data_IF_043905129878
#
_entry.id   IF_043905129878
#
_cell.length_a   1.000
_cell.length_b   1.000
_cell.length_c   1.000
_cell.angle_alpha   90.00
_cell.angle_beta   90.00
_cell.angle_gamma   90.00
#
_symmetry.space_group_name_H-M   'P 1'
#
loop_
_entity.id
_entity.type
_entity.pdbx_description
1 polymer ?
#
# COMPACT_ATOMS: atom_id res chain seq x y z
N UNK A 1 22.02 -15.16 -11.82
CA UNK A 1 20.37 -14.08 -11.98
C UNK A 1 20.75 -12.60 -12.21
N UNK A 2 20.10 -12.16 -13.60
CA UNK A 2 20.34 -10.77 -14.15
C UNK A 2 20.34 -9.87 -13.43
N UNK A 3 21.56 -9.61 -12.79
CA UNK A 3 21.94 -7.96 -12.45
C UNK A 3 20.99 -7.24 -14.07
N UNK A 4 20.52 -5.68 -13.42
CA UNK A 4 20.38 -4.97 -14.72
C UNK A 4 19.02 -4.86 -15.52
N UNK A 5 18.09 -4.80 -14.50
CA UNK A 5 16.28 -4.48 -15.19
C UNK A 5 16.02 -3.25 -14.28
N UNK A 6 16.71 -2.53 -13.49
CA UNK A 6 16.33 -0.99 -13.48
C UNK A 6 15.83 -0.72 -14.72
N UNK A 7 14.92 -0.30 -15.14
CA UNK A 7 13.91 0.31 -15.99
C UNK A 7 13.43 1.79 -15.46
N UNK A 8 13.65 2.91 -16.35
CA UNK A 8 12.93 4.34 -15.98
C UNK A 8 11.44 3.96 -16.41
N UNK A 9 10.23 4.22 -15.81
CA UNK A 9 8.98 4.49 -16.25
C UNK A 9 8.42 5.70 -16.09
N UNK A 10 7.68 6.17 -17.07
CA UNK A 10 7.29 7.52 -16.95
C UNK A 10 5.51 6.96 -16.67
N UNK A 11 5.50 6.97 -15.46
CA UNK A 11 4.15 7.31 -14.85
C UNK A 11 3.10 8.49 -15.35
N UNK A 12 3.09 9.05 -14.98
CA UNK A 12 2.98 11.22 -14.97
C UNK A 12 3.48 11.46 -16.26
N UNK A 13 3.13 12.80 -16.39
CA UNK A 13 3.75 13.83 -17.30
C UNK A 13 5.00 14.31 -16.34
N UNK A 14 5.82 14.00 -17.00
CA UNK A 14 7.86 14.25 -16.26
C UNK A 14 7.95 14.13 -15.06
N UNK A 15 7.32 12.98 -14.63
CA UNK A 15 7.44 11.86 -13.89
C UNK A 15 7.21 10.94 -13.78
N UNK A 16 8.62 10.00 -13.29
CA UNK A 16 9.28 8.73 -13.68
C UNK A 16 9.66 8.26 -12.67
N UNK A 17 9.43 6.33 -12.47
CA UNK A 17 9.98 5.95 -11.54
C UNK A 17 11.31 4.84 -12.35
N UNK A 18 12.11 4.34 -11.72
CA UNK A 18 13.31 3.53 -11.67
C UNK A 18 11.97 2.13 -11.02
N UNK A 19 12.04 1.32 -11.60
CA UNK A 19 11.13 -0.21 -11.66
C UNK A 19 12.13 -1.41 -11.51
N UNK A 20 12.44 -1.76 -10.14
CA UNK A 20 13.04 -3.04 -9.82
C UNK A 20 12.94 -4.66 -9.88
N UNK A 21 11.54 -4.86 -10.33
CA UNK A 21 11.25 -5.87 -10.18
C UNK A 21 10.62 -6.14 -11.87
N UNK A 22 10.33 -7.76 -11.95
CA UNK A 22 10.26 -8.44 -13.34
C UNK A 22 9.25 -7.85 -14.33
N UNK A 23 9.44 -7.04 -15.27
CA UNK A 23 8.56 -6.44 -15.86
C UNK A 23 7.47 -7.16 -16.41
N UNK A 24 7.59 -8.14 -16.80
CA UNK A 24 6.62 -9.57 -17.06
C UNK A 24 4.88 -9.55 -15.82
N UNK A 25 5.53 -9.44 -14.54
CA UNK A 25 4.70 -9.27 -13.21
C UNK A 25 3.42 -9.00 -13.58
N UNK A 26 2.98 -9.92 -13.12
CA UNK A 26 1.18 -9.41 -13.08
C UNK A 26 0.53 -8.86 -12.11
N UNK A 27 -0.43 -8.08 -11.01
CA UNK A 27 -0.65 -8.08 -10.25
C UNK A 27 -2.40 -7.85 -10.62
N UNK A 28 -3.39 -8.44 -9.87
CA UNK A 28 -4.57 -8.03 -9.61
C UNK A 28 -5.57 -8.23 -8.08
N UNK A 29 -5.98 -7.35 -7.61
CA UNK A 29 -6.76 -7.51 -5.64
C UNK A 29 -7.55 -8.72 -6.22
N UNK A 30 -7.18 -9.86 -5.46
CA UNK A 30 -8.22 -10.69 -5.32
C UNK A 30 -9.48 -10.65 -4.18
N UNK A 31 -10.12 -11.06 -4.41
CA UNK A 31 -11.27 -11.14 -3.06
C UNK A 31 -10.40 -11.76 -2.18
N UNK A 32 -11.35 -11.52 -0.81
CA UNK A 32 -10.86 -11.96 0.14
C UNK A 32 -9.48 -11.97 0.92
N UNK A 33 -8.24 -11.62 0.11
CA UNK A 33 -6.69 -10.93 0.34
C UNK A 33 -6.57 -9.89 1.36
N UNK A 34 -6.63 -9.89 2.35
CA UNK A 34 -6.70 -8.86 3.46
C UNK A 34 -5.75 -8.74 4.17
N UNK A 35 -4.34 -9.55 3.33
CA UNK A 35 -3.24 -9.59 3.85
C UNK A 35 -2.86 -7.73 4.10
N UNK A 36 -3.36 -6.76 3.59
CA UNK A 36 -2.40 -5.45 3.74
C UNK A 36 -3.00 -4.55 4.50
N UNK A 37 -4.41 -5.60 5.37
CA UNK A 37 -5.12 -4.80 6.46
C UNK A 37 -4.71 -5.31 7.99
N UNK A 38 -3.82 -6.39 7.59
CA UNK A 38 -3.05 -7.11 8.94
C UNK A 38 -2.07 -5.98 9.66
N UNK A 39 -0.80 -5.48 9.24
CA UNK A 39 -0.17 -5.15 9.43
C UNK A 39 0.15 -3.41 9.77
N UNK A 40 -0.97 -3.15 10.10
CA UNK A 40 -0.76 -1.82 10.14
C UNK A 40 -0.58 -0.91 8.81
N UNK A 41 -1.58 0.45 8.78
CA UNK A 41 -1.02 1.27 7.64
C UNK A 41 -0.67 3.00 7.72
N UNK A 42 0.37 2.91 7.38
CA UNK A 42 1.35 4.06 7.43
C UNK A 42 0.07 5.18 6.59
N UNK A 43 -0.05 6.38 7.48
CA UNK A 43 -0.22 7.99 6.68
C UNK A 43 0.67 8.52 7.07
N UNK A 44 0.86 9.22 5.24
CA UNK A 44 1.45 10.15 5.29
C UNK A 44 0.53 11.58 5.90
N UNK A 45 1.26 12.90 5.91
CA UNK A 45 0.12 14.50 6.15
C UNK A 45 -0.81 14.58 5.29
N UNK A 46 -1.16 14.19 3.78
CA UNK A 46 -2.45 14.14 3.33
C UNK A 46 -3.28 13.33 3.25
N UNK A 47 -2.64 11.87 3.78
CA UNK A 47 -3.57 10.81 4.44
C UNK A 47 -4.41 11.26 5.18
N UNK A 48 -3.61 11.98 6.55
CA UNK A 48 -4.30 12.35 7.71
C UNK A 48 -5.28 13.73 7.72
N UNK A 49 -4.97 14.47 6.56
CA UNK A 49 -5.75 16.04 6.26
C UNK A 49 -7.36 14.75 5.59
N UNK A 50 -7.35 13.82 4.84
CA UNK A 50 -8.42 13.30 4.02
C UNK A 50 -8.84 12.59 5.26
N UNK A 51 -8.55 11.25 5.96
CA UNK A 51 -8.54 10.93 7.14
C UNK A 51 -9.39 11.67 8.33
N UNK A 52 -9.21 12.86 8.68
CA UNK A 52 -9.77 13.78 9.03
C UNK A 52 -11.13 13.78 8.80
N UNK A 53 -11.77 13.97 7.57
CA UNK A 53 -12.94 14.64 6.70
C UNK A 53 -14.02 13.14 6.97
N UNK A 54 -13.34 11.96 7.18
CA UNK A 54 -13.96 11.20 7.05
C UNK A 54 -14.07 10.04 8.64
N UNK A 55 -12.95 10.01 9.15
CA UNK A 55 -12.90 9.44 10.34
C UNK A 55 -12.59 10.10 11.22
N UNK A 56 -12.51 9.60 12.41
CA UNK A 56 -11.91 10.63 14.40
C UNK A 56 -10.71 10.22 14.61
N UNK A 57 -9.65 11.20 13.90
CA UNK A 57 -8.20 10.79 14.28
C UNK A 57 -7.61 9.98 15.30
N UNK A 58 -8.70 10.90 16.26
CA UNK A 58 -7.82 10.73 17.74
C UNK A 58 -8.35 9.09 17.99
N UNK A 59 -9.65 8.44 17.30
CA UNK A 59 -10.03 6.59 17.73
C UNK A 59 -9.02 5.99 16.56
N UNK A 60 -8.78 6.66 15.22
CA UNK A 60 -8.53 5.61 13.90
C UNK A 60 -7.12 5.18 13.91
N UNK A 61 -5.98 6.21 14.47
CA UNK A 61 -4.84 6.52 14.50
C UNK A 61 -4.20 6.64 15.72
N UNK A 62 -2.93 6.20 14.86
CA UNK A 62 -1.67 5.64 16.33
C UNK A 62 -0.42 5.92 16.25
N UNK A 63 0.24 6.37 17.00
CA UNK A 63 1.69 7.36 17.02
C UNK A 63 2.53 5.78 16.99
N UNK A 64 3.46 6.07 15.91
CA UNK A 64 4.59 4.48 16.00
C UNK A 64 5.91 5.47 15.72
N UNK A 65 7.19 5.46 16.32
CA UNK A 65 8.34 5.87 15.83
C UNK A 65 8.49 7.26 15.17
N UNK A 66 7.53 8.33 16.15
CA UNK A 66 7.22 9.25 14.91
C UNK A 66 6.26 9.80 13.80
N UNK A 67 5.77 8.41 13.61
CA UNK A 67 4.86 8.53 12.20
C UNK A 67 3.34 7.99 12.52
N UNK A 68 2.64 8.38 11.99
CA UNK A 68 1.05 8.23 12.02
C UNK A 68 0.14 6.84 11.11
N UNK A 69 -0.12 5.82 12.00
CA UNK A 69 -0.70 4.58 11.35
C UNK A 69 -2.03 4.59 11.69
N UNK A 70 -2.86 4.12 10.76
CA UNK A 70 -3.99 3.91 11.24
C UNK A 70 -4.16 2.72 12.30
N UNK A 71 -4.97 2.72 13.24
CA UNK A 71 -4.82 2.02 14.54
C UNK A 71 -5.26 0.45 13.87
N UNK A 72 -4.77 -0.81 14.78
CA UNK A 72 -5.09 -2.15 14.34
C UNK A 72 -6.05 -2.35 15.67
N UNK A 73 -6.69 -2.83 15.46
CA UNK A 73 -7.76 -3.06 16.50
C UNK A 73 -8.23 -4.95 16.84
N UNK A 74 -8.53 -5.41 17.96
CA UNK A 74 -8.70 -7.04 17.90
C UNK A 74 -10.05 -6.81 17.48
N UNK A 75 -10.71 -7.73 16.88
CA UNK A 75 -11.74 -8.05 15.99
C UNK A 75 -12.03 -9.31 16.95
N UNK A 76 -13.65 -9.58 16.95
CA UNK A 76 -14.32 -10.41 17.65
C UNK A 76 -14.67 -11.78 16.55
N UNK A 77 -13.38 -12.30 15.71
CA UNK A 77 -13.60 -13.41 15.03
C UNK A 77 -12.09 -13.29 14.55
N UNK A 78 -11.99 -15.12 13.85
CA UNK A 78 -10.92 -15.73 13.63
C UNK A 78 -10.05 -15.53 11.92
N UNK A 79 -11.53 -14.86 11.00
CA UNK A 79 -10.83 -14.56 9.84
C UNK A 79 -10.87 -13.48 9.25
N UNK A 80 -9.59 -12.37 8.02
CA UNK A 80 -9.67 -11.04 7.99
C UNK A 80 -8.77 -10.74 9.69
N UNK A 81 -7.89 -11.39 9.98
CA UNK A 81 -7.13 -10.76 11.35
C UNK A 81 -5.49 -11.46 11.17
N UNK A 82 -4.62 -11.05 11.78
CA UNK A 82 -3.69 -11.41 12.01
C UNK A 82 -3.40 -12.97 13.14
N UNK A 83 -2.17 -12.93 13.30
CA UNK A 83 -2.05 -14.20 14.18
C UNK A 83 -2.37 -13.59 15.67
N UNK A 84 -2.68 -12.22 16.14
CA UNK A 84 -2.69 -11.89 17.07
C UNK A 84 -4.29 -11.36 17.64
N UNK A 85 -4.78 -11.53 16.51
CA UNK A 85 -6.85 -11.69 16.11
C UNK A 85 -6.42 -10.08 16.15
N UNK A 86 -5.93 -9.37 15.53
CA UNK A 86 -6.26 -7.61 15.19
C UNK A 86 -5.82 -7.30 13.80
N UNK A 87 -6.56 -6.01 13.40
CA UNK A 87 -7.06 -6.37 11.99
C UNK A 87 -6.70 -4.06 12.07
N UNK A 88 -6.64 -4.02 10.96
CA UNK A 88 -6.88 -2.23 10.52
C UNK A 88 -8.54 -2.05 10.89
N UNK A 89 -8.61 -0.78 11.87
CA UNK A 89 -9.95 -0.12 12.70
C UNK A 89 -10.87 -0.22 10.95
N UNK A 90 -10.72 0.05 9.99
CA UNK A 90 -11.17 -0.10 9.00
C UNK A 90 -11.88 -1.57 8.00
N UNK A 91 -11.07 -2.51 8.52
CA UNK A 91 -11.40 -3.46 7.78
C UNK A 91 -12.61 -4.13 8.27
N UNK A 92 -13.85 -4.55 7.58
CA UNK A 92 -14.84 -5.28 7.89
C UNK A 92 -14.98 -6.71 7.94
N UNK A 93 -16.35 -7.26 8.71
CA UNK A 93 -16.06 -8.51 8.93
C UNK A 93 -16.22 -9.16 7.51
N UNK A 94 -16.68 -8.66 6.51
CA UNK A 94 -16.77 -9.16 5.19
C UNK A 94 -15.82 -9.10 4.14
N UNK A 95 -13.89 -9.21 4.69
CA UNK A 95 -13.21 -8.73 4.51
C UNK A 95 -13.06 -7.48 3.26
N UNK A 96 -14.12 -6.82 3.76
CA UNK A 96 -14.17 -5.60 2.86
C UNK A 96 -13.20 -3.81 3.23
N UNK A 97 -13.01 -3.01 3.02
CA UNK A 97 -12.46 -1.85 3.30
C UNK A 97 -13.44 -0.61 3.61
N UNK A 98 -13.78 -0.18 4.86
CA UNK A 98 -15.01 0.39 4.90
C UNK A 98 -14.84 2.04 3.93
N UNK A 99 -13.56 2.64 3.92
CA UNK A 99 -12.95 3.81 3.34
C UNK A 99 -13.32 3.50 2.14
N UNK A 100 -12.64 2.62 1.44
CA UNK A 100 -12.94 1.96 -0.01
C UNK A 100 -14.27 2.16 -0.33
N UNK A 101 -15.15 1.39 0.25
CA UNK A 101 -16.39 0.61 0.05
C UNK A 101 -17.57 2.41 -0.08
N UNK A 102 -17.18 3.11 1.41
CA UNK A 102 -17.64 4.05 1.43
C UNK A 102 -17.39 5.50 1.14
N UNK A 103 -16.18 5.84 0.73
CA UNK A 103 -15.49 6.92 0.87
C UNK A 103 -14.61 7.17 -0.99
N UNK A 104 -14.45 5.91 -1.21
CA UNK A 104 -13.94 5.65 -2.38
C UNK A 104 -12.80 6.21 -2.46
N UNK A 105 -11.99 6.30 -1.64
CA UNK A 105 -10.92 6.19 -1.04
C UNK A 105 -9.73 5.44 -0.08
N UNK A 106 -8.84 5.51 -0.36
CA UNK A 106 -7.78 4.37 0.72
C UNK A 106 -6.72 5.66 0.96
N UNK A 107 -5.80 5.54 2.24
CA UNK A 107 -4.39 5.69 2.12
C UNK A 107 -3.84 5.47 0.83
N UNK A 108 -2.44 6.71 0.61
CA UNK A 108 -1.33 6.04 0.21
C UNK A 108 -1.07 5.04 0.26
N UNK A 109 -0.46 4.91 1.10
CA UNK A 109 0.47 3.24 1.68
C UNK A 109 -0.76 1.93 1.04
N UNK A 110 -2.05 2.37 1.37
CA UNK A 110 -2.85 0.76 0.55
C UNK A 110 -2.78 0.99 -0.94
N UNK A 111 -2.90 2.30 -1.54
CA UNK A 111 -3.08 2.37 -3.11
C UNK A 111 -1.68 2.08 -3.49
N UNK A 112 -0.47 1.62 -2.91
CA UNK A 112 0.76 1.37 -3.37
C UNK A 112 0.83 -0.34 -3.19
N UNK A 113 0.26 -0.84 -2.23
CA UNK A 113 0.02 -2.41 -2.48
C UNK A 113 0.14 -3.26 -3.56
N UNK A 114 0.83 -4.09 -4.03
CA UNK A 114 1.49 -4.84 -3.24
C UNK A 114 2.89 -4.30 -3.30
N UNK A 115 3.18 -2.85 -4.21
CA UNK A 115 4.94 -2.50 -3.97
C UNK A 115 5.35 -1.79 -2.67
N UNK A 116 6.75 -1.93 -2.77
CA UNK A 116 7.31 -0.74 -1.92
C UNK A 116 7.98 0.29 -2.70
N UNK A 117 7.89 1.48 -2.37
CA UNK A 117 8.20 2.41 -2.53
C UNK A 117 9.19 3.24 -2.05
N UNK A 118 10.48 3.51 -2.71
CA UNK A 118 11.53 4.06 -1.80
C UNK A 118 12.57 5.37 -2.63
N UNK A 119 13.20 6.44 -2.52
CA UNK A 119 13.97 7.09 -2.80
C UNK A 119 15.49 6.40 -2.68
N UNK A 120 16.17 6.72 -3.93
CA UNK A 120 17.23 5.81 -4.12
C UNK A 120 18.26 7.27 -5.26
N UNK A 121 19.17 7.66 -4.61
CA UNK A 121 19.89 8.54 -5.67
C UNK A 121 19.18 10.01 -5.93
N UNK A 122 17.99 10.52 -5.30
CA UNK A 122 17.12 11.14 -5.79
C UNK A 122 15.65 10.99 -6.62
N UNK A 123 15.92 10.04 -7.26
CA UNK A 123 14.41 9.37 -8.04
C UNK A 123 14.14 7.88 -7.22
N UNK A 124 12.54 7.96 -7.83
CA UNK A 124 11.69 6.98 -6.67
C UNK A 124 11.81 5.85 -7.61
N UNK A 125 12.40 4.72 -6.86
CA UNK A 125 12.56 3.49 -6.90
C UNK A 125 10.89 2.66 -6.68
N UNK A 126 10.92 1.85 -7.61
CA UNK A 126 9.67 0.53 -7.11
C UNK A 126 10.06 -0.47 -7.20
N UNK A 127 9.38 -1.74 -6.16
CA UNK A 127 10.07 -2.99 -6.09
C UNK A 127 8.48 -3.45 -5.48
N UNK A 128 8.30 -5.03 -5.68
CA UNK A 128 7.81 -5.61 -4.86
C UNK A 128 8.09 -5.83 -3.47
N UNK A 129 7.11 -5.52 -2.43
CA UNK A 129 7.33 -5.77 -1.38
C UNK A 129 7.98 -7.23 -0.66
N UNK A 130 8.93 -7.49 -0.13
CA UNK A 130 9.16 -9.28 0.33
C UNK A 130 8.10 -9.74 0.49
N UNK A 131 7.38 -9.48 1.46
CA UNK A 131 6.03 -10.01 2.43
C UNK A 131 5.04 -10.37 1.13
N UNK A 132 4.95 -9.47 0.40
CA UNK A 132 4.23 -9.59 -1.04
C UNK A 132 4.68 -10.98 -2.07
N UNK A 133 5.79 -11.27 -1.73
CA UNK A 133 6.06 -12.31 -2.68
C UNK A 133 5.86 -13.30 -2.04
N UNK A 134 5.65 -13.47 -0.55
CA UNK A 134 5.24 -15.04 0.29
C UNK A 134 3.42 -14.77 0.42
N UNK A 135 2.93 -13.94 0.13
CA UNK A 135 1.46 -14.03 0.76
C UNK A 135 0.83 -12.88 0.24
N UNK A 136 0.79 -12.43 -1.52
CA UNK A 136 -0.04 -11.95 -1.76
C UNK A 136 -0.34 -13.10 -3.18
N UNK A 137 -1.47 -13.31 -2.97
CA UNK A 137 -2.42 -14.10 -3.72
C UNK A 137 -2.40 -13.63 -5.45
N UNK A 138 -2.40 -11.95 -5.02
CA UNK A 138 -2.81 -11.29 -6.10
C UNK A 138 -1.70 -11.23 -7.58
N UNK A 139 -0.69 -11.51 -7.01
CA UNK A 139 0.88 -11.57 -7.81
C UNK A 139 1.02 -13.09 -8.97
N UNK A 140 0.70 -12.71 -10.09
CA UNK A 140 1.07 -13.62 -11.27
C UNK A 140 -0.33 -14.16 -11.69
N UNK A 141 -1.48 -13.84 -11.48
CA UNK A 141 -2.59 -14.11 -11.39
C UNK A 141 -3.83 -13.45 -12.24
N UNK A 142 -3.21 -12.34 -13.31
CA UNK A 142 -3.94 -12.12 -14.12
C UNK A 142 -3.16 -11.59 -15.42
N UNK A 143 -3.63 -10.58 -16.46
CA UNK A 143 -3.10 -10.24 -17.35
C UNK A 143 -2.43 -8.73 -17.62
N UNK A 144 -2.66 -8.23 -15.89
CA UNK A 144 -2.75 -6.87 -16.02
C UNK A 144 -1.18 -6.78 -15.28
N UNK A 145 0.01 -6.54 -16.39
CA UNK A 145 1.29 -6.07 -16.04
C UNK A 145 1.02 -4.59 -15.27
N UNK A 146 1.90 -4.96 -13.83
CA UNK A 146 2.21 -3.94 -12.87
C UNK A 146 2.99 -2.28 -13.94
N UNK A 147 3.98 -2.32 -14.43
CA UNK A 147 4.66 -1.58 -15.23
C UNK A 147 3.81 -1.19 -16.30
N UNK A 148 2.60 -1.64 -16.53
CA UNK A 148 1.79 -0.79 -17.82
C UNK A 148 0.57 -0.14 -17.16
N UNK A 149 0.51 -0.12 -15.94
CA UNK A 149 -0.65 0.37 -14.92
C UNK A 149 0.26 1.15 -13.72
N UNK A 150 1.20 1.43 -13.45
CA UNK A 150 2.02 1.82 -12.55
C UNK A 150 1.14 3.02 -12.00
N UNK A 151 0.13 3.95 -12.63
CA UNK A 151 -0.60 5.27 -12.68
C UNK A 151 -1.35 4.84 -11.52
N UNK A 152 -2.44 3.89 -11.57
CA UNK A 152 -2.77 3.12 -10.60
C UNK A 152 -2.25 2.88 -9.17
N UNK A 153 -1.39 2.55 -8.93
CA UNK A 153 -0.67 2.14 -7.96
C UNK A 153 0.58 3.56 -7.33
N UNK A 154 0.76 3.90 -8.34
CA UNK A 154 2.05 5.12 -7.68
C UNK A 154 1.48 6.27 -7.69
N UNK A 155 0.85 6.74 -6.68
CA UNK A 155 -0.01 7.69 -6.75
C UNK A 155 0.90 9.13 -6.53
N UNK A 156 0.27 10.00 -7.24
CA UNK A 156 1.61 11.27 -7.71
C UNK A 156 1.86 12.16 -6.27
N UNK A 157 1.35 11.97 -5.14
CA UNK A 157 1.69 12.52 -4.03
C UNK A 157 3.09 11.80 -3.66
N UNK A 158 3.26 11.14 -4.34
CA UNK A 158 4.44 9.74 -3.64
C UNK A 158 5.88 11.02 -4.13
N UNK A 159 5.73 11.61 -5.41
CA UNK A 159 7.06 12.78 -5.80
C UNK A 159 6.67 14.03 -5.03
N UNK A 160 5.84 14.21 -3.96
CA UNK A 160 5.86 15.61 -3.42
C UNK A 160 6.25 15.11 -1.80
N UNK A 161 6.27 14.18 -1.34
CA UNK A 161 6.84 13.60 0.13
C UNK A 161 8.50 13.64 0.41
N UNK A 162 8.86 14.01 1.59
CA UNK A 162 10.41 14.08 1.97
C UNK A 162 10.78 12.92 1.66
N UNK A 163 9.96 11.83 2.71
CA UNK A 163 9.83 10.52 2.34
C UNK A 163 8.94 9.80 1.73
N UNK A 164 9.26 9.12 1.15
CA UNK A 164 7.72 8.44 -0.01
C UNK A 164 7.93 6.61 0.82
N UNK A 165 8.94 6.45 1.14
CA UNK A 165 8.81 5.19 1.91
C UNK A 165 7.72 4.60 1.97
N UNK A 166 7.25 3.68 1.73
CA UNK A 166 6.08 2.92 1.79
C UNK A 166 6.09 1.89 2.54
N UNK A 167 7.24 1.07 2.94
CA UNK A 167 7.69 -0.13 3.44
C UNK A 167 7.64 -0.25 5.01
N UNK A 168 6.63 0.79 5.20
CA UNK A 168 7.00 0.64 6.84
C UNK A 168 5.57 0.38 7.49
N UNK A 169 5.82 -1.05 8.39
CA UNK A 169 5.17 -1.33 9.34
C UNK A 169 5.01 -0.60 10.90
N UNK A 170 3.93 -1.33 11.32
CA UNK A 170 3.95 -0.96 12.75
C UNK A 170 4.49 -2.05 14.27
#
# INVERSE_FOLDING_TARGET
MSADQRRRVEVYPDREVVVEFDPDLTFECVDDCTWCCQHGVLLYDEDLLELAQRANLAETTTDFRGEKFVTREEKDRDEHVDDDGCACAFLRDDGLCSLHLEEDWKPTRCSVFPLAVFLEDGDLHVDIRDSAHEHCEGLNVSERRVTDNLDAFVPELLWELENPDSDREL
#
